data_IF_504528425235
#
_entry.id   IF_504528425235
#
_cell.length_a   1.000
_cell.length_b   1.000
_cell.length_c   1.000
_cell.angle_alpha   90.00
_cell.angle_beta   90.00
_cell.angle_gamma   90.00
#
_symmetry.space_group_name_H-M   'P 1'
#
loop_
_entity.id
_entity.type
_entity.pdbx_description
1 polymer ?
#
# COMPACT_ATOMS: atom_id res chain seq x y z
N UNK A 1 7.97 9.73 -14.56
CA UNK A 1 8.96 9.53 -13.21
C UNK A 1 7.53 8.83 -12.16
N UNK A 2 6.49 9.54 -11.31
CA UNK A 2 5.96 9.39 -10.21
C UNK A 2 5.22 7.91 -10.86
N UNK A 3 5.12 7.40 -11.92
CA UNK A 3 4.39 6.02 -12.09
C UNK A 3 5.52 5.01 -11.98
N UNK A 4 6.92 5.56 -12.28
CA UNK A 4 8.10 4.40 -12.55
C UNK A 4 8.44 4.23 -11.13
N UNK A 5 8.34 5.14 -10.28
CA UNK A 5 8.73 5.61 -8.55
C UNK A 5 7.34 4.55 -7.71
N UNK A 6 6.06 4.28 -8.74
CA UNK A 6 5.41 3.59 -8.12
C UNK A 6 5.64 1.62 -8.35
N UNK A 7 6.18 1.95 -9.39
CA UNK A 7 6.46 0.49 -9.87
C UNK A 7 7.35 -0.03 -8.98
N UNK A 8 8.67 0.95 -9.06
CA UNK A 8 9.70 0.27 -8.13
C UNK A 8 9.31 -0.04 -6.38
N UNK A 9 8.76 0.76 -5.86
CA UNK A 9 8.35 0.53 -4.88
C UNK A 9 7.38 -0.81 -4.38
N UNK A 10 6.24 -1.11 -5.49
CA UNK A 10 5.39 -2.24 -5.62
C UNK A 10 6.33 -3.52 -6.02
N UNK A 11 7.02 -3.10 -6.70
CA UNK A 11 8.01 -4.64 -7.00
C UNK A 11 8.91 -4.98 -5.76
N UNK A 12 9.74 -3.77 -5.00
CA UNK A 12 10.23 -4.01 -3.94
C UNK A 12 9.29 -4.70 -2.80
N UNK A 13 7.82 -4.05 -2.37
CA UNK A 13 7.44 -4.60 -1.97
C UNK A 13 7.20 -6.53 -1.68
N UNK A 14 6.70 -6.67 -3.16
CA UNK A 14 6.74 -7.84 -3.88
C UNK A 14 7.93 -9.24 -3.63
N UNK A 15 8.93 -8.15 -4.00
CA UNK A 15 10.10 -8.85 -3.88
C UNK A 15 10.68 -9.56 -2.08
N UNK A 16 10.19 -8.15 -1.50
CA UNK A 16 10.50 -8.70 0.03
C UNK A 16 9.57 -9.98 0.97
N UNK A 17 8.30 -9.44 0.22
CA UNK A 17 7.46 -11.02 1.33
C UNK A 17 7.92 -12.10 0.09
N UNK A 18 8.21 -12.36 -1.05
CA UNK A 18 8.65 -13.28 -1.65
C UNK A 18 9.73 -13.89 -1.12
N UNK A 19 10.52 -13.08 -0.96
CA UNK A 19 11.97 -13.20 -0.27
C UNK A 19 11.81 -14.20 0.70
N UNK A 20 11.14 -13.56 1.40
CA UNK A 20 10.64 -14.00 3.18
C UNK A 20 9.52 -15.24 3.38
N UNK A 21 8.89 -15.57 2.08
CA UNK A 21 7.83 -16.83 1.53
C UNK A 21 9.42 -17.61 1.52
N UNK A 22 10.27 -17.71 0.52
CA UNK A 22 10.96 -18.54 -0.03
C UNK A 22 12.31 -19.01 1.07
N UNK A 23 12.73 -17.88 1.65
CA UNK A 23 13.53 -18.11 3.03
C UNK A 23 13.18 -19.01 4.25
N UNK A 24 11.48 -18.95 4.18
CA UNK A 24 11.19 -19.31 5.38
C UNK A 24 10.23 -20.65 5.01
N UNK A 25 10.68 -21.49 3.53
CA UNK A 25 9.87 -22.33 2.92
C UNK A 25 8.64 -22.57 2.82
N UNK A 26 8.19 -21.05 2.56
CA UNK A 26 6.95 -21.38 2.64
C UNK A 26 6.04 -22.10 1.58
N UNK A 27 4.73 -22.91 1.27
CA UNK A 27 4.34 -23.75 0.39
C UNK A 27 3.75 -23.17 -0.59
N UNK A 28 3.63 -23.44 -1.61
CA UNK A 28 2.89 -22.71 -3.52
C UNK A 28 1.55 -21.93 -2.55
N UNK A 29 0.91 -22.19 -1.94
CA UNK A 29 -0.49 -21.19 -1.44
C UNK A 29 -0.29 -20.29 -0.61
N UNK A 30 1.06 -20.73 0.01
CA UNK A 30 1.17 -19.38 1.16
C UNK A 30 2.10 -18.43 0.35
N UNK A 31 3.09 -18.69 -0.79
CA UNK A 31 3.55 -17.63 -1.38
C UNK A 31 2.62 -17.38 -2.59
N UNK A 32 1.50 -17.59 -2.79
CA UNK A 32 0.79 -17.18 -3.69
C UNK A 32 -0.14 -15.69 -2.75
N UNK A 33 -0.29 -15.82 -1.45
CA UNK A 33 -0.64 -15.32 -0.41
C UNK A 33 -0.17 -14.50 -0.22
N UNK A 34 0.72 -14.57 0.10
CA UNK A 34 2.08 -13.17 0.26
C UNK A 34 2.49 -12.19 -0.75
N UNK A 35 2.52 -12.81 -1.66
CA UNK A 35 2.45 -11.85 -3.50
C UNK A 35 1.36 -11.35 -3.68
N UNK A 36 0.07 -12.07 -3.31
CA UNK A 36 -1.25 -11.44 -3.31
C UNK A 36 -1.40 -9.69 -2.52
N UNK A 37 -1.00 -10.24 -1.03
CA UNK A 37 -0.98 -9.10 0.10
C UNK A 37 -0.12 -8.34 -0.29
N UNK A 38 1.29 -8.49 -0.82
CA UNK A 38 2.21 -7.86 -1.12
C UNK A 38 1.76 -6.36 -2.65
N UNK A 39 1.14 -7.29 -2.83
CA UNK A 39 0.85 -6.64 -4.43
C UNK A 39 -0.67 -5.24 -4.04
N UNK A 40 -1.21 -5.83 -2.80
CA UNK A 40 -2.50 -4.93 -2.81
C UNK A 40 -1.66 -3.66 -1.60
N UNK A 41 -1.03 -4.51 -1.18
CA UNK A 41 -0.35 -3.67 0.37
C UNK A 41 0.56 -2.07 -0.88
N UNK A 42 1.20 -3.13 -1.82
CA UNK A 42 1.67 -1.87 -2.32
C UNK A 42 1.30 -0.87 -3.52
N UNK A 43 -0.02 -1.18 -4.04
CA UNK A 43 -1.36 -0.20 -4.18
C UNK A 43 -1.73 0.77 -3.28
N UNK A 44 -2.13 -0.18 -1.98
CA UNK A 44 -2.32 0.56 -1.12
C UNK A 44 -1.32 1.91 -0.64
N UNK A 45 -0.43 1.33 -0.48
CA UNK A 45 1.32 2.26 -0.10
C UNK A 45 0.85 3.76 -1.37
N UNK A 46 0.68 3.37 -2.45
CA UNK A 46 0.82 4.53 -3.52
C UNK A 46 -0.31 5.69 -3.03
N UNK A 47 -1.40 5.12 -3.12
CA UNK A 47 -2.62 5.65 -2.86
C UNK A 47 -2.33 6.48 -1.61
N UNK A 48 -2.01 6.29 -0.61
CA UNK A 48 -2.03 6.35 0.56
C UNK A 48 -0.71 7.81 0.68
N UNK A 49 0.10 7.42 -0.58
CA UNK A 49 1.20 8.50 -0.57
C UNK A 49 0.66 9.74 -1.21
N UNK A 50 -0.24 9.58 -2.46
CA UNK A 50 -0.73 10.16 -3.13
C UNK A 50 -1.74 11.55 -2.10
N UNK A 51 -2.38 10.61 -0.99
CA UNK A 51 -3.44 11.50 -0.40
C UNK A 51 -2.35 12.11 0.83
N UNK A 52 -1.38 11.66 1.17
CA UNK A 52 -0.21 12.49 2.33
C UNK A 52 0.22 13.98 1.01
N UNK A 53 0.34 13.68 0.33
CA UNK A 53 0.90 15.19 -0.91
C UNK A 53 -0.05 15.69 -1.02
N UNK A 54 -1.01 15.00 -1.03
CA UNK A 54 -2.56 15.98 -1.33
C UNK A 54 -2.94 17.14 -0.32
N UNK A 55 -2.91 16.35 1.10
CA UNK A 55 -3.02 17.17 2.16
C UNK A 55 -1.94 17.91 2.41
N UNK A 56 -0.89 17.50 2.41
CA UNK A 56 0.10 18.32 2.31
C UNK A 56 0.21 19.90 1.74
N UNK A 57 0.03 19.51 0.60
CA UNK A 57 -0.27 20.44 -0.20
C UNK A 57 -1.68 21.82 -0.14
N UNK A 58 -2.99 21.43 0.60
CA UNK A 58 -3.67 21.93 1.05
C UNK A 58 -2.86 22.62 1.92
N UNK A 59 -2.45 22.29 3.27
CA UNK A 59 -1.67 22.29 4.47
C UNK A 59 -0.91 23.90 3.90
N UNK A 60 -0.07 23.59 2.91
CA UNK A 60 1.21 24.79 2.19
C UNK A 60 0.17 25.81 1.64
N UNK A 61 -0.85 25.81 2.04
CA UNK A 61 -1.97 26.90 1.03
C UNK A 61 -1.36 28.31 1.18
N UNK A 62 -1.19 28.66 0.15
CA UNK A 62 -0.67 30.10 -0.62
C UNK A 62 0.59 30.03 -0.91
N UNK A 63 1.54 29.00 -0.85
CA UNK A 63 2.87 28.40 -1.45
C UNK A 63 2.55 28.11 -2.76
N UNK A 64 3.49 27.06 -3.60
CA UNK A 64 3.26 26.74 -4.62
C UNK A 64 1.71 25.44 -4.57
N UNK A 65 0.78 25.59 -4.03
CA UNK A 65 -0.49 25.23 -4.59
C UNK A 65 -0.90 24.83 -5.70
N UNK A 66 -0.99 23.72 -6.01
CA UNK A 66 -1.35 23.14 -7.24
C UNK A 66 -0.43 23.26 -8.61
N UNK A 67 0.89 23.10 -7.94
CA UNK A 67 2.20 23.14 -8.56
C UNK A 67 1.85 22.06 -9.75
N UNK A 68 1.96 20.70 -8.99
CA UNK A 68 1.41 19.47 -9.02
C UNK A 68 0.61 18.95 -9.73
N UNK A 69 -0.83 19.81 -9.35
CA UNK A 69 -1.86 19.37 -10.21
C UNK A 69 -2.31 20.31 -11.61
N UNK A 70 -1.42 21.40 -11.57
CA UNK A 70 -0.87 22.09 -12.70
C UNK A 70 -0.31 21.62 -13.57
N UNK A 71 0.34 20.80 -13.37
CA UNK A 71 1.59 20.04 -13.92
C UNK A 71 1.09 18.87 -14.61
N UNK A 72 -0.57 18.64 -14.39
CA UNK A 72 -1.17 17.54 -15.31
C UNK A 72 -0.86 16.14 -14.41
N UNK A 73 -0.57 15.94 -13.21
CA UNK A 73 -0.19 14.39 -13.31
C UNK A 73 -1.38 13.89 -12.33
N UNK A 74 -2.16 12.82 -13.25
CA UNK A 74 -2.78 12.07 -12.50
C UNK A 74 -2.21 11.32 -11.60
N UNK A 75 -3.12 11.46 -10.29
CA UNK A 75 -2.86 10.77 -9.35
C UNK A 75 -4.01 10.28 -9.06
N UNK A 76 -3.97 9.31 -8.09
CA UNK A 76 -5.51 8.44 -7.69
C UNK A 76 -6.14 9.14 -6.90
N UNK A 77 -5.88 10.59 -6.29
CA UNK A 77 -6.66 11.38 -5.85
C UNK A 77 -7.23 12.20 -6.69
N UNK A 78 -6.31 13.02 -8.10
CA UNK A 78 -7.29 13.52 -8.95
C UNK A 78 -8.29 12.44 -9.86
N UNK A 79 -7.62 10.96 -10.07
CA UNK A 79 -8.78 10.39 -10.77
C UNK A 79 -10.00 9.95 -9.96
N UNK A 80 -9.89 10.08 -8.49
CA UNK A 80 -11.34 9.18 -7.85
C UNK A 80 -11.50 10.30 -6.93
N UNK A 81 -10.97 11.52 -6.53
CA UNK A 81 -11.16 12.18 -5.58
C UNK A 81 -10.95 12.34 -4.12
N UNK A 82 -10.75 12.86 -3.28
CA UNK A 82 -10.03 12.29 -1.80
C UNK A 82 -10.42 11.21 -1.38
N UNK A 83 -12.27 11.09 -1.23
CA UNK A 83 -13.09 10.35 -0.48
C UNK A 83 -12.51 9.50 -1.04
N UNK A 84 -12.99 8.90 -2.39
CA UNK A 84 -12.74 7.76 -3.57
C UNK A 84 -11.33 7.10 -2.95
N UNK A 85 -10.59 8.02 -3.10
CA UNK A 85 -9.09 7.43 -2.90
C UNK A 85 -8.71 6.75 -1.57
N UNK A 86 -9.47 7.66 -0.56
CA UNK A 86 -9.30 6.92 0.72
C UNK A 86 -9.90 5.46 0.90
N UNK A 87 -11.49 5.28 0.38
CA UNK A 87 -12.14 3.97 0.31
C UNK A 87 -11.58 2.98 -0.50
N UNK A 88 -10.84 3.34 -1.57
CA UNK A 88 -10.21 2.81 -1.96
C UNK A 88 -8.71 1.96 -1.84
N UNK A 89 -7.89 2.83 -0.61
CA UNK A 89 -7.02 2.44 0.32
C UNK A 89 -7.41 1.61 1.35
N UNK A 90 -8.57 1.69 1.91
CA UNK A 90 -9.16 1.06 2.46
C UNK A 90 -9.44 -0.36 2.30
N UNK A 91 -9.98 -0.57 0.98
CA UNK A 91 -10.76 -1.62 0.17
C UNK A 91 -9.31 -2.46 0.09
N UNK A 92 -8.26 -2.30 -0.45
CA UNK A 92 -6.81 -2.70 -0.57
C UNK A 92 -6.21 -3.04 0.44
N UNK A 93 -6.27 -2.68 1.31
CA UNK A 93 -6.18 -2.84 3.24
C UNK A 93 -6.74 -4.07 3.22
N UNK A 94 -8.19 -4.01 3.38
CA UNK A 94 -9.32 -5.23 3.84
C UNK A 94 -8.74 -6.31 2.96
N UNK A 95 -8.18 -5.77 1.90
CA UNK A 95 -8.22 -7.56 0.69
C UNK A 95 -6.68 -8.07 1.14
N UNK A 96 -5.92 -7.16 1.30
CA UNK A 96 -4.29 -7.42 2.31
C UNK A 96 -4.92 -8.22 2.97
N UNK A 97 -5.27 -8.03 4.26
CA UNK A 97 -5.47 -8.29 5.35
C UNK A 97 -6.14 -9.83 5.62
N UNK A 98 -7.37 -10.01 4.29
CA UNK A 98 -7.56 -11.49 4.14
C UNK A 98 -6.77 -12.25 3.30
N UNK A 99 -5.74 -11.98 2.32
CA UNK A 99 -4.80 -12.39 2.10
C UNK A 99 -4.20 -13.52 2.94
N UNK A 100 -4.02 -12.69 4.28
CA UNK A 100 -3.24 -13.45 5.44
C UNK A 100 -3.73 -14.42 6.17
N UNK A 101 -5.45 -14.54 5.65
CA UNK A 101 -6.34 -15.20 6.32
C UNK A 101 -6.09 -17.06 6.93
N UNK A 102 -4.55 -17.61 6.28
CA UNK A 102 -4.38 -18.91 5.79
C UNK A 102 -3.15 -18.86 6.64
N UNK A 103 -2.26 -17.13 7.41
CA UNK A 103 -1.47 -17.53 8.46
C UNK A 103 -2.38 -17.43 10.06
N UNK A 104 -2.90 -18.20 10.34
CA UNK A 104 -3.30 -17.73 11.89
C UNK A 104 -2.24 -17.85 12.92
N UNK A 105 -2.95 -17.16 14.01
CA UNK A 105 -1.31 -17.82 15.23
C UNK A 105 -1.07 -18.77 15.34
N UNK A 106 -1.29 -19.85 14.76
CA UNK A 106 -1.34 -21.29 15.29
C UNK A 106 0.02 -21.64 14.60
N UNK A 107 0.06 -20.86 12.93
CA UNK A 107 0.88 -21.43 11.72
C UNK A 107 1.78 -20.23 11.92
N UNK A 108 1.17 -18.84 11.85
CA UNK A 108 2.81 -17.62 11.69
C UNK A 108 2.93 -17.21 12.50
N UNK A 109 2.27 -17.53 14.27
CA UNK A 109 2.77 -17.01 15.27
C UNK A 109 2.68 -15.36 15.24
N UNK A 110 3.79 -14.81 15.78
CA UNK A 110 3.08 -13.05 15.49
C UNK A 110 3.73 -12.64 14.43
N UNK A 111 4.22 -13.12 13.23
CA UNK A 111 4.32 -12.77 11.89
C UNK A 111 3.28 -12.14 11.47
N UNK A 112 2.11 -13.10 11.70
CA UNK A 112 0.93 -13.01 10.83
C UNK A 112 0.48 -11.48 11.09
N UNK A 113 -0.27 -11.26 12.35
CA UNK A 113 0.02 -10.36 13.36
C UNK A 113 0.64 -8.71 13.07
N UNK A 114 1.97 -9.20 12.95
CA UNK A 114 2.93 -7.86 12.50
C UNK A 114 2.59 -7.68 11.05
N UNK A 115 2.03 -8.33 10.06
CA UNK A 115 1.62 -8.22 8.80
C UNK A 115 0.40 -7.67 8.66
N UNK A 116 -0.49 -8.28 9.30
CA UNK A 116 -2.04 -7.37 9.45
C UNK A 116 -1.79 -6.43 9.74
N UNK A 117 -0.80 -5.68 11.25
CA UNK A 117 -0.55 -4.51 11.71
C UNK A 117 0.00 -3.47 10.73
N UNK A 118 0.95 -4.16 9.57
CA UNK A 118 1.64 -2.83 9.12
C UNK A 118 0.58 -2.90 7.59
N UNK A 119 -0.04 -3.72 7.22
CA UNK A 119 -1.48 -3.17 6.34
C UNK A 119 -2.14 -2.11 6.75
N UNK A 120 -2.61 -2.31 7.75
CA UNK A 120 -3.60 -1.00 9.03
C UNK A 120 -2.25 0.04 8.82
N UNK A 121 -1.40 0.22 9.26
CA UNK A 121 -0.25 1.37 9.60
C UNK A 121 -0.10 2.40 8.30
N UNK A 122 0.17 1.50 6.47
CA UNK A 122 0.35 2.02 5.47
C UNK A 122 -0.76 3.16 5.30
N UNK A 123 -1.98 3.41 5.80
CA UNK A 123 -2.96 3.78 5.39
C UNK A 123 -3.72 4.81 6.77
N UNK A 124 -3.09 4.53 7.74
CA UNK A 124 -3.58 5.52 9.24
C UNK A 124 -2.31 6.42 9.22
N UNK A 125 -0.62 6.12 8.70
CA UNK A 125 0.17 6.62 9.07
C UNK A 125 0.00 8.28 8.44
N UNK A 126 0.58 9.16 8.59
CA UNK A 126 0.70 10.54 9.11
C UNK A 126 2.04 11.32 7.98
N UNK A 127 2.93 10.51 7.89
CA UNK A 127 4.23 10.66 7.06
C UNK A 127 4.40 9.47 6.37
#
# INVERSE_FOLDING_TARGET
>A
ITHLQALKTGALIRFSAESGAILGRAGAAERAALRDFATDLGLAFQIADDILDHEGSVEEVGKAVGKDAAAGKATFVSLLGLAGARDRARALTGSAQDRLGGFGPAESGQAGEILHSLAEFVITRRS
#
